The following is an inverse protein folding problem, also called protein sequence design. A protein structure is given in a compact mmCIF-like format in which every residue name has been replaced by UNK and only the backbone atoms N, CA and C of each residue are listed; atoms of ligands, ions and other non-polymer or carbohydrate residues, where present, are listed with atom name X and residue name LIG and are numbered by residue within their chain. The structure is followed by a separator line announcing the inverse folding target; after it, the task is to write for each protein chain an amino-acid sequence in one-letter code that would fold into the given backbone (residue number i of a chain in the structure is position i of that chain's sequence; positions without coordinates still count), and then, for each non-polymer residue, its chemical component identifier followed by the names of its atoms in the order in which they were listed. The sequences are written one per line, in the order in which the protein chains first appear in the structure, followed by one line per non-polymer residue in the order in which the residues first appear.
data_IF_812041020037
#
_entry.id   IF_812041020037
#
_cell.length_a   1.000
_cell.length_b   1.000
_cell.length_c   1.000
_cell.angle_alpha   90.00
_cell.angle_beta   90.00
_cell.angle_gamma   90.00
#
_symmetry.space_group_name_H-M   'P 1'
#
loop_
_entity.id
_entity.type
_entity.pdbx_description
1 polymer ?
#
# COMPACT_ATOMS: atom_id res chain seq x y z
N UNK A 1 -13.49 -17.65 -24.56
CA UNK A 1 -12.64 -17.64 -23.16
C UNK A 1 -13.70 -16.25 -22.09
N UNK A 2 -13.62 -15.98 -20.94
CA UNK A 2 -13.70 -14.68 -20.39
C UNK A 2 -12.62 -14.25 -20.26
N UNK A 3 -12.50 -13.29 -21.02
CA UNK A 3 -11.06 -12.14 -20.85
C UNK A 3 -11.20 -11.75 -19.14
N UNK A 4 -9.94 -12.08 -18.45
CA UNK A 4 -9.37 -11.59 -17.26
C UNK A 4 -8.85 -10.18 -17.30
N UNK A 5 -10.17 -9.07 -17.21
CA UNK A 5 -9.58 -7.93 -17.57
C UNK A 5 -9.01 -7.34 -16.43
N UNK A 6 -7.91 -6.57 -16.44
CA UNK A 6 -7.21 -6.20 -15.31
C UNK A 6 -7.94 -5.17 -14.47
N UNK A 7 -7.84 -5.39 -13.15
CA UNK A 7 -8.76 -4.72 -11.98
C UNK A 7 -7.78 -4.06 -11.25
N UNK A 8 -7.31 -3.06 -11.13
CA UNK A 8 -6.63 -2.58 -10.28
C UNK A 8 -6.91 -2.77 -8.51
N UNK A 9 -6.14 -2.90 -7.98
CA UNK A 9 -6.33 -3.39 -6.34
C UNK A 9 -7.13 -1.53 -5.88
N UNK A 10 -7.64 -1.81 -4.67
CA UNK A 10 -8.08 -0.92 -3.57
C UNK A 10 -7.54 -1.03 -2.83
N UNK A 11 -6.54 -1.06 -2.11
CA UNK A 11 -6.25 -0.80 -0.74
C UNK A 11 -6.67 -0.27 0.27
N UNK A 12 -7.23 1.02 -0.08
CA UNK A 12 -7.80 2.18 0.70
C UNK A 12 -9.59 1.13 1.34
N UNK A 13 -10.13 -0.15 0.58
CA UNK A 13 -11.44 -0.13 1.24
C UNK A 13 -11.18 -1.63 1.70
N UNK A 14 -9.78 -2.30 2.06
CA UNK A 14 -9.17 -3.48 2.61
C UNK A 14 -9.38 -3.09 4.34
N UNK A 15 -9.92 -4.36 5.11
CA UNK A 15 -9.67 -4.08 6.84
C UNK A 15 -8.44 -4.28 6.98
N UNK A 16 -7.37 -4.24 6.61
CA UNK A 16 -5.94 -4.20 7.34
C UNK A 16 -5.58 -2.50 7.21
N UNK A 17 -5.58 -1.85 6.04
CA UNK A 17 -5.72 -0.70 5.51
C UNK A 17 -6.48 0.32 6.39
N UNK A 18 -7.38 0.09 6.36
CA UNK A 18 -8.45 0.53 7.12
C UNK A 18 -7.71 0.87 8.28
N UNK A 19 -8.19 -0.27 9.44
CA UNK A 19 -7.22 -0.44 10.89
C UNK A 19 -6.18 0.68 10.93
N UNK A 20 -5.01 0.44 10.35
CA UNK A 20 -3.67 0.87 9.90
C UNK A 20 -3.79 2.29 10.21
N UNK A 21 -4.47 3.04 9.19
CA UNK A 21 -4.53 4.01 8.36
C UNK A 21 -5.38 5.05 9.59
N UNK A 22 -6.45 4.54 10.84
CA UNK A 22 -7.36 4.62 11.69
C UNK A 22 -5.98 4.89 12.69
N UNK A 23 -4.86 3.95 13.18
CA UNK A 23 -4.43 3.48 14.20
C UNK A 23 -2.87 3.83 14.39
N UNK A 24 -2.21 3.78 13.27
CA UNK A 24 -1.29 3.78 13.14
C UNK A 24 -0.67 5.15 14.29
N UNK A 25 -0.88 6.10 13.78
CA UNK A 25 -0.32 7.68 14.46
C UNK A 25 -0.41 7.01 16.42
N UNK A 26 -1.50 7.13 16.72
CA UNK A 26 -2.16 6.45 18.29
C UNK A 26 -0.93 5.22 18.85
N UNK A 27 -1.08 4.19 17.89
CA UNK A 27 -0.17 3.49 18.31
C UNK A 27 1.31 3.76 18.38
N UNK A 28 1.61 4.24 17.77
CA UNK A 28 3.37 5.24 17.88
C UNK A 28 3.69 5.60 19.30
N UNK A 29 2.47 6.72 19.31
CA UNK A 29 2.34 7.64 20.33
C UNK A 29 2.65 6.97 21.98
N UNK A 30 1.54 5.77 21.76
CA UNK A 30 1.55 4.98 22.85
C UNK A 30 2.58 4.06 23.45
N UNK A 31 3.03 3.48 22.64
CA UNK A 31 4.19 2.94 22.54
C UNK A 31 5.47 4.06 22.81
N UNK A 32 5.46 5.14 22.44
CA UNK A 32 6.90 5.92 23.12
C UNK A 32 6.37 6.35 24.59
N UNK A 33 4.84 6.95 24.73
CA UNK A 33 4.19 6.89 26.25
C UNK A 33 4.94 6.09 27.33
N UNK A 34 5.23 5.05 26.91
CA UNK A 34 6.03 3.98 27.70
C UNK A 34 7.13 3.36 27.88
N UNK A 35 8.21 4.66 27.14
CA UNK A 35 9.22 4.33 27.04
C UNK A 35 9.59 3.06 26.01
N UNK A 36 8.77 2.48 25.44
CA UNK A 36 8.98 1.58 24.14
C UNK A 36 9.04 1.69 23.07
N UNK A 37 9.78 1.51 22.03
CA UNK A 37 9.70 1.93 20.55
C UNK A 37 9.75 1.10 19.89
N UNK A 38 9.47 0.95 18.54
CA UNK A 38 9.40 0.05 17.32
C UNK A 38 10.37 -0.33 16.36
N UNK A 39 11.09 -0.93 16.39
CA UNK A 39 12.59 -0.63 15.49
C UNK A 39 11.99 -0.17 14.21
N UNK A 40 12.55 1.23 14.25
CA UNK A 40 12.66 2.41 12.69
C UNK A 40 12.35 1.33 11.43
N UNK A 41 12.48 0.23 11.30
CA UNK A 41 12.38 -0.35 9.90
C UNK A 41 10.99 -0.71 10.21
N UNK A 42 10.44 -1.05 11.05
CA UNK A 42 8.92 -1.71 11.34
C UNK A 42 8.21 -0.42 10.97
N UNK A 43 8.13 0.17 11.97
CA UNK A 43 7.55 1.61 11.70
C UNK A 43 7.58 2.10 10.35
N UNK A 44 8.80 1.63 9.18
CA UNK A 44 8.86 2.44 8.36
C UNK A 44 7.73 1.59 7.37
N UNK A 45 8.24 0.20 7.56
CA UNK A 45 7.01 -0.71 6.45
C UNK A 45 5.58 -0.17 6.94
N UNK A 46 5.23 -0.33 8.26
CA UNK A 46 3.55 0.01 8.47
C UNK A 46 3.20 1.46 7.57
N UNK A 47 3.98 2.45 7.50
CA UNK A 47 3.81 3.66 6.92
C UNK A 47 4.22 3.54 5.20
N UNK A 48 5.22 3.44 4.65
CA UNK A 48 4.71 2.86 3.52
C UNK A 48 4.20 1.25 3.03
N UNK A 49 3.41 0.74 3.77
CA UNK A 49 2.28 0.21 3.71
C UNK A 49 1.14 0.66 3.50
N UNK A 50 0.66 1.21 4.11
CA UNK A 50 -0.31 2.96 4.04
C UNK A 50 -0.25 3.79 2.76
N UNK A 51 1.20 4.19 2.03
CA UNK A 51 1.08 4.27 0.52
C UNK A 51 0.81 3.48 -0.30
N UNK A 52 1.52 2.09 -0.13
CA UNK A 52 1.31 1.36 -1.00
C UNK A 52 0.08 1.08 -1.87
N UNK A 53 0.07 1.27 -3.44
CA UNK A 53 -1.07 1.39 -3.98
C UNK A 53 -2.02 2.23 -3.97
N UNK A 54 -1.63 3.66 -3.41
CA UNK A 54 -2.37 4.31 -3.43
C UNK A 54 -2.24 5.61 -4.30
N UNK A 55 -2.87 5.77 -5.03
CA UNK A 55 -2.66 6.65 -6.36
C UNK A 55 -2.08 8.20 -6.37
N UNK A 56 -2.46 9.07 -4.83
CA UNK A 56 -2.02 10.11 -4.00
C UNK A 56 -0.32 10.07 -4.20
N UNK A 57 0.21 8.57 -3.81
CA UNK A 57 1.69 8.69 -3.50
C UNK A 57 1.85 8.09 -4.89
N UNK A 58 1.56 8.38 -5.99
CA UNK A 58 2.22 8.13 -7.28
C UNK A 58 1.37 6.70 -7.92
N UNK A 59 2.20 6.98 -9.94
CA UNK A 59 1.60 6.15 -10.04
C UNK A 59 1.78 6.33 -11.67
N UNK A 60 2.21 4.77 -12.45
CA UNK A 60 2.31 5.02 -13.74
C UNK A 60 1.18 5.16 -14.79
N UNK A 61 1.26 5.53 -15.78
CA UNK A 61 0.06 5.49 -17.06
C UNK A 61 0.89 4.61 -17.99
N UNK A 62 0.24 3.09 -18.41
CA UNK A 62 0.94 2.47 -19.55
C UNK A 62 -0.15 2.58 -20.26
N UNK A 63 0.13 2.33 -21.90
CA UNK A 63 -0.44 3.04 -22.68
C UNK A 63 -0.04 1.67 -23.77
N UNK A 64 -0.57 0.59 -24.18
CA UNK A 64 -0.80 -0.54 -25.18
C UNK A 64 -0.42 0.64 -26.29
N UNK A 65 0.48 0.38 -27.70
CA UNK A 65 1.12 1.07 -28.44
C UNK A 65 0.00 0.37 -29.88
N UNK A 66 -0.53 -1.06 -29.87
CA UNK A 66 -1.25 -1.67 -30.58
C UNK A 66 -2.41 -1.31 -30.68
N UNK A 67 -3.03 -1.45 -29.70
CA UNK A 67 -4.41 -1.23 -29.30
C UNK A 67 -5.09 -0.01 -28.50
N UNK A 68 -4.31 0.89 -28.10
CA UNK A 68 -4.59 1.84 -27.80
C UNK A 68 -4.87 1.51 -26.18
N UNK A 69 -4.96 0.80 -26.02
CA UNK A 69 -5.58 0.86 -24.35
C UNK A 69 -4.45 1.13 -23.26
N UNK A 70 -5.09 2.18 -22.40
CA UNK A 70 -4.37 2.60 -21.31
C UNK A 70 -4.88 2.32 -19.83
N UNK A 71 -3.87 1.96 -19.08
CA UNK A 71 -4.42 1.79 -17.48
C UNK A 71 -3.51 2.55 -16.83
N UNK A 72 -3.61 2.65 -15.29
CA UNK A 72 -3.38 3.28 -14.01
C UNK A 72 -2.85 2.54 -13.39
N UNK A 73 -1.30 2.39 -13.09
CA UNK A 73 -0.65 1.21 -12.45
C UNK A 73 0.18 2.45 -10.91
N UNK A 74 -0.55 1.64 -9.64
CA UNK A 74 -0.02 2.50 -8.42
C UNK A 74 1.09 1.83 -8.32
N UNK A 75 2.37 2.94 -7.36
CA UNK A 75 3.40 2.59 -6.84
C UNK A 75 3.43 1.28 -5.88
N UNK A 76 4.23 0.13 -5.91
CA UNK A 76 4.26 -0.57 -5.07
C UNK A 76 5.13 0.00 -3.82
N UNK A 77 5.29 -0.46 -2.48
CA UNK A 77 5.92 -0.16 -1.06
C UNK A 77 7.50 -1.14 -1.33
N UNK A 78 7.37 -2.15 -2.19
CA UNK A 78 8.65 -2.98 -2.11
C UNK A 78 9.00 -3.49 -0.66
N UNK A 79 8.66 -3.38 0.31
CA UNK A 79 8.93 -4.04 1.38
C UNK A 79 8.53 -5.49 1.43
N UNK A 80 9.33 -6.33 2.23
CA UNK A 80 9.13 -7.86 2.58
C UNK A 80 8.55 -7.92 3.45
N UNK A 81 7.94 -7.09 4.61
CA UNK A 81 6.89 -6.88 5.43
C UNK A 81 5.90 -7.32 4.69
N UNK A 82 4.61 -7.20 6.13
CA UNK A 82 3.51 -7.17 6.01
C UNK A 82 2.46 -7.14 4.83
N UNK A 83 2.63 -6.08 3.85
CA UNK A 83 2.58 -6.24 2.57
C UNK A 83 1.74 -6.75 2.07
N UNK A 84 0.00 -7.03 1.84
CA UNK A 84 -0.55 -8.24 1.01
C UNK A 84 -0.49 -8.15 -0.20
N UNK A 85 0.05 -6.72 -0.41
CA UNK A 85 -0.14 -6.27 -2.08
C UNK A 85 0.99 -6.64 -2.63
N UNK A 86 2.44 -6.35 -1.93
CA UNK A 86 4.15 -7.04 -2.37
C UNK A 86 4.85 -8.12 -1.96
N UNK A 87 3.93 -9.00 -1.08
CA UNK A 87 4.34 -10.15 -0.75
C UNK A 87 4.09 -11.55 -1.55
N UNK A 88 5.15 -11.43 -2.58
CA UNK A 88 4.61 -12.31 -3.40
C UNK A 88 5.93 -13.21 -4.44
#
# INVERSE_FOLDING_TARGET
MPTVAYRRRKPETEPLYRAMSRHLETFLAQLQATDRQLPRHVAQEMWAYLECGILAHGFLRVRCEDCGESRIVAFSCKKRGSCPSCMG
#
